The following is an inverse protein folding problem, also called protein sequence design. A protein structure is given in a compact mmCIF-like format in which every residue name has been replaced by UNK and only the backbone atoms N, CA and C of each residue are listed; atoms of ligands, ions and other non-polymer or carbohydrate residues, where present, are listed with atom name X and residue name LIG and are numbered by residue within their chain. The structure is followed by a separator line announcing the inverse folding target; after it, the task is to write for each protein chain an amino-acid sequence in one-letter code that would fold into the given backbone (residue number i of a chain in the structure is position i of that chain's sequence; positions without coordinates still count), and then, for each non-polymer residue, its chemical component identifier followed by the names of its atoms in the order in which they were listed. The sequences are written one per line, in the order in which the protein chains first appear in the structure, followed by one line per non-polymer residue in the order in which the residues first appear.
data_IF_743356056467
#
_entry.id   IF_743356056467
#
_cell.length_a   1.000
_cell.length_b   1.000
_cell.length_c   1.000
_cell.angle_alpha   90.00
_cell.angle_beta   90.00
_cell.angle_gamma   90.00
#
_symmetry.space_group_name_H-M   'P 1'
#
loop_
_entity.id
_entity.type
_entity.pdbx_description
1 polymer ?
#
# COMPACT_ATOMS: atom_id res chain seq x y z
N UNK A 1 41.86 13.19 -51.17
CA UNK A 1 41.89 12.40 -50.01
C UNK A 1 42.01 13.26 -48.91
N UNK A 2 40.51 14.38 -48.89
CA UNK A 2 39.74 13.69 -47.00
C UNK A 2 40.35 13.22 -46.44
N UNK A 3 40.67 14.23 -45.07
CA UNK A 3 39.76 14.18 -44.32
C UNK A 3 40.02 15.37 -43.36
N UNK A 4 39.20 16.44 -42.81
CA UNK A 4 38.89 17.51 -41.94
C UNK A 4 38.49 16.70 -40.45
N UNK A 5 39.63 16.92 -39.63
CA UNK A 5 39.14 17.01 -38.28
C UNK A 5 38.42 18.08 -37.28
N UNK A 6 37.30 17.55 -37.10
CA UNK A 6 36.32 18.75 -36.24
C UNK A 6 36.71 18.18 -35.26
N UNK A 7 37.25 19.27 -34.11
CA UNK A 7 37.19 18.78 -32.64
C UNK A 7 36.35 19.04 -32.21
N UNK A 8 35.52 18.57 -31.13
CA UNK A 8 34.01 18.33 -30.15
C UNK A 8 34.74 18.60 -28.81
N UNK A 9 34.22 19.95 -28.91
CA UNK A 9 34.12 20.62 -27.08
C UNK A 9 33.18 19.85 -26.51
N UNK A 10 33.56 19.29 -25.51
CA UNK A 10 33.07 18.94 -24.13
C UNK A 10 32.28 20.14 -23.44
N UNK A 11 31.06 20.00 -23.62
CA UNK A 11 30.82 21.01 -22.52
C UNK A 11 30.06 20.30 -21.30
N UNK A 12 30.46 20.41 -19.71
CA UNK A 12 30.67 19.44 -18.74
C UNK A 12 29.30 20.57 -17.93
N UNK A 13 28.40 19.67 -17.57
CA UNK A 13 27.41 20.84 -17.10
C UNK A 13 27.66 19.96 -15.39
N UNK A 14 27.83 20.83 -14.59
CA UNK A 14 28.21 20.51 -13.22
C UNK A 14 26.30 20.46 -13.11
N UNK A 15 25.59 19.43 -12.31
CA UNK A 15 24.50 20.02 -12.13
C UNK A 15 25.18 19.91 -10.38
N UNK A 16 24.71 20.97 -9.71
CA UNK A 16 24.64 20.80 -7.90
C UNK A 16 23.13 20.59 -7.74
N UNK A 17 23.19 19.58 -7.27
CA UNK A 17 22.01 19.25 -6.40
C UNK A 17 21.67 19.71 -4.47
N UNK A 18 20.76 20.87 -4.77
CA UNK A 18 20.71 21.31 -3.68
C UNK A 18 20.21 20.66 -2.62
N UNK A 19 21.01 20.35 -1.37
CA UNK A 19 20.35 19.69 -0.18
C UNK A 19 19.03 20.47 0.90
N UNK A 20 18.25 20.30 -0.13
CA UNK A 20 16.69 20.34 0.59
C UNK A 20 17.12 19.30 2.36
N UNK A 21 16.48 19.89 3.22
CA UNK A 21 16.46 19.29 4.80
C UNK A 21 15.15 18.49 4.53
N UNK A 22 15.44 17.18 4.31
CA UNK A 22 13.91 16.34 4.43
C UNK A 22 12.76 16.32 5.26
N UNK A 23 11.80 17.02 4.62
CA UNK A 23 10.44 16.55 4.97
C UNK A 23 10.09 15.30 5.16
N UNK A 24 9.69 14.17 6.11
CA UNK A 24 9.49 12.81 6.38
C UNK A 24 7.76 12.88 5.31
N UNK A 25 7.72 13.14 4.45
CA UNK A 25 6.26 12.56 4.01
C UNK A 25 5.73 11.42 4.56
N UNK A 26 5.73 11.33 6.33
CA UNK A 26 5.10 10.16 6.75
C UNK A 26 3.80 9.44 5.60
N UNK A 27 3.63 8.77 5.08
CA UNK A 27 3.01 7.99 4.17
C UNK A 27 1.33 7.98 5.05
N UNK A 28 0.92 8.58 5.83
CA UNK A 28 -0.49 9.06 6.34
C UNK A 28 -1.60 7.74 5.82
N UNK A 29 -1.54 7.78 4.65
CA UNK A 29 -2.47 6.81 3.67
C UNK A 29 -1.79 5.39 4.64
N UNK A 30 -0.65 4.98 4.24
CA UNK A 30 -0.27 3.41 4.97
C UNK A 30 -0.48 3.57 6.52
N UNK A 31 -0.28 4.31 7.45
CA UNK A 31 -0.51 4.25 8.66
C UNK A 31 -1.97 4.72 9.31
N UNK A 32 -2.57 5.11 8.53
CA UNK A 32 -4.17 5.46 9.33
C UNK A 32 -5.16 3.79 8.60
N UNK A 33 -5.02 3.61 7.49
CA UNK A 33 -5.81 2.96 6.91
C UNK A 33 -5.65 1.34 6.68
N UNK A 34 -6.01 0.64 7.38
CA UNK A 34 -5.60 -1.17 7.18
C UNK A 34 -5.98 -1.64 5.76
N UNK A 35 -7.00 -1.31 5.10
CA UNK A 35 -7.13 -1.17 3.77
C UNK A 35 -7.99 0.16 3.04
N UNK A 36 -7.41 -0.09 1.71
CA UNK A 36 -7.58 1.24 0.93
C UNK A 36 -8.58 0.63 -0.20
N UNK A 37 -9.46 0.71 -1.10
CA UNK A 37 -10.17 0.41 -2.31
C UNK A 37 -10.37 1.49 -2.99
N UNK A 38 -9.67 1.58 -4.42
CA UNK A 38 -10.03 2.63 -5.22
C UNK A 38 -11.69 2.43 -5.69
N UNK A 39 -12.10 1.27 -5.87
CA UNK A 39 -13.22 0.74 -6.55
C UNK A 39 -14.03 -0.09 -5.61
N UNK A 40 -14.37 -1.12 -5.91
CA UNK A 40 -15.31 -2.24 -5.32
C UNK A 40 -14.80 -3.02 -4.34
N UNK A 41 -14.82 -3.64 -2.97
CA UNK A 41 -15.01 -4.39 -1.66
C UNK A 41 -15.68 -5.51 -2.05
N UNK A 42 -15.48 -6.98 -2.07
CA UNK A 42 -16.53 -8.09 -1.86
C UNK A 42 -15.68 -8.53 -0.36
N UNK A 43 -16.39 -8.79 0.72
CA UNK A 43 -16.17 -9.39 1.82
C UNK A 43 -16.92 -9.79 2.53
N UNK A 44 -16.36 -11.32 2.71
CA UNK A 44 -16.83 -12.01 3.87
C UNK A 44 -16.43 -12.51 4.70
N UNK A 45 -15.50 -11.12 5.34
CA UNK A 45 -14.18 -11.65 6.43
C UNK A 45 -14.66 -10.27 7.53
N UNK A 46 -13.11 -10.00 7.82
CA UNK A 46 -12.89 -8.64 8.56
C UNK A 46 -11.99 -8.15 8.45
N UNK A 47 -11.99 -6.37 8.96
CA UNK A 47 -10.75 -5.96 8.97
C UNK A 47 -10.44 -5.24 10.05
N UNK A 48 -9.80 -5.34 11.05
CA UNK A 48 -9.15 -5.29 12.33
C UNK A 48 -9.57 -3.76 12.65
N UNK A 49 -8.96 -2.70 11.71
CA UNK A 49 -8.72 -1.53 11.63
C UNK A 49 -9.86 -0.75 11.01
N UNK A 50 -9.10 0.63 10.36
CA UNK A 50 -10.20 1.09 9.44
C UNK A 50 -9.84 0.89 8.35
N UNK A 51 -11.15 0.82 7.58
CA UNK A 51 -11.12 0.94 5.98
C UNK A 51 -11.64 1.90 5.28
N UNK A 52 -11.07 2.40 4.21
CA UNK A 52 -11.12 3.19 2.73
C UNK A 52 -11.68 2.79 1.83
N UNK A 53 -12.64 2.57 1.27
CA UNK A 53 -13.24 2.36 -0.28
C UNK A 53 -14.07 3.79 -1.20
N UNK A 54 -13.61 3.22 -2.17
CA UNK A 54 -14.06 4.40 -3.52
C UNK A 54 -14.94 3.85 -4.33
N UNK A 55 -15.53 2.60 -4.04
CA UNK A 55 -16.78 2.35 -4.99
C UNK A 55 -17.80 2.10 -3.68
N UNK A 56 -18.40 0.68 -4.22
CA UNK A 56 -19.57 -0.04 -3.15
C UNK A 56 -18.79 -1.46 -2.25
N UNK A 57 -19.05 -1.52 -0.86
CA UNK A 57 -19.78 -2.47 -0.35
C UNK A 57 -20.00 -3.99 -0.26
N UNK A 58 -19.91 -5.23 -0.37
CA UNK A 58 -20.48 -5.87 -0.61
C UNK A 58 -20.39 -6.79 0.35
N UNK A 59 -20.99 -7.75 0.82
CA UNK A 59 -20.86 -9.13 1.57
C UNK A 59 -21.22 -8.81 3.35
N UNK A 60 -20.89 -9.48 3.93
CA UNK A 60 -21.19 -9.54 5.18
C UNK A 60 -20.22 -9.24 5.78
N UNK A 61 -19.53 -8.44 6.52
CA UNK A 61 -18.03 -7.88 7.25
C UNK A 61 -17.99 -7.25 8.46
N UNK A 62 -16.73 -7.42 9.06
CA UNK A 62 -16.69 -6.35 10.09
C UNK A 62 -15.55 -5.31 10.12
N UNK A 63 -15.36 -4.68 10.66
CA UNK A 63 -14.65 -3.36 10.95
C UNK A 63 -14.42 -2.92 11.98
N UNK A 64 -13.09 -2.72 12.20
CA UNK A 64 -12.46 -1.77 13.31
C UNK A 64 -12.95 -2.63 14.48
N UNK A 65 -12.19 -4.24 14.07
CA UNK A 65 -12.29 -5.18 15.47
C UNK A 65 -11.83 -4.79 16.13
N UNK A 66 -10.29 -4.51 16.27
CA UNK A 66 -9.29 -3.96 17.53
C UNK A 66 -9.41 -2.56 17.20
N UNK A 67 -9.56 -1.61 17.02
CA UNK A 67 -9.65 -0.27 17.24
C UNK A 67 -9.84 0.25 15.89
N UNK A 68 -10.15 2.12 15.89
CA UNK A 68 -9.99 2.79 15.13
C UNK A 68 -9.14 2.78 14.48
N UNK A 69 -8.31 3.04 13.49
CA UNK A 69 -7.19 3.32 12.97
C UNK A 69 -6.95 4.90 12.22
N UNK A 70 -8.14 4.93 11.71
CA UNK A 70 -7.95 5.99 11.16
C UNK A 70 -8.32 7.48 11.77
N UNK A 71 -7.42 8.70 11.45
CA UNK A 71 -7.25 9.46 12.61
C UNK A 71 -8.99 10.71 12.06
N UNK A 72 -9.72 10.31 11.41
CA UNK A 72 -10.51 10.48 11.20
C UNK A 72 -12.06 10.54 12.59
N UNK A 73 -11.37 9.19 13.22
CA UNK A 73 -12.15 8.56 14.12
C UNK A 73 -13.10 7.39 13.09
N UNK A 74 -12.73 7.18 11.39
CA UNK A 74 -14.17 6.10 11.02
C UNK A 74 -13.60 5.04 11.17
N UNK A 75 -14.47 3.62 11.45
CA UNK A 75 -14.27 2.46 11.37
C UNK A 75 -14.24 1.71 9.95
N UNK A 76 -14.71 3.04 8.84
CA UNK A 76 -15.23 2.73 7.32
C UNK A 76 -15.89 3.92 7.04
N UNK A 77 -15.02 4.65 5.67
CA UNK A 77 -15.01 5.13 4.95
C UNK A 77 -15.61 4.58 3.27
N UNK A 78 -16.62 5.00 2.89
CA UNK A 78 -17.22 4.30 1.78
C UNK A 78 -17.77 5.59 0.39
N UNK A 79 -17.12 5.85 -0.27
CA UNK A 79 -17.56 6.87 -1.33
C UNK A 79 -19.00 6.31 -2.38
N UNK A 80 -18.99 4.80 -2.42
CA UNK A 80 -19.96 4.52 -3.17
C UNK A 80 -21.48 3.92 -1.80
N UNK A 81 -21.75 2.90 -2.40
CA UNK A 81 -23.19 2.01 -1.30
C UNK A 81 -22.71 1.24 -0.84
N UNK A 82 -23.27 0.87 0.68
CA UNK A 82 -23.29 -0.51 1.24
C UNK A 82 -24.15 -1.06 0.34
N UNK A 83 -23.57 -2.19 -0.33
CA UNK A 83 -24.87 -2.44 -1.53
C UNK A 83 -25.48 -3.72 -1.32
N UNK A 84 -24.92 -5.03 -0.11
CA UNK A 84 -25.08 -5.81 0.69
C UNK A 84 -24.61 -6.30 1.27
N UNK A 85 -25.34 -7.24 2.74
CA UNK A 85 -24.33 -8.10 3.35
C UNK A 85 -24.57 -6.98 4.74
N UNK A 86 -24.62 -7.66 5.62
CA UNK A 86 -24.39 -7.15 7.49
C UNK A 86 -23.33 -6.66 7.40
N UNK A 87 -23.37 -5.31 8.08
CA UNK A 87 -21.63 -4.77 8.30
C UNK A 87 -22.33 -4.42 9.50
N UNK A 88 -20.82 -4.45 10.84
CA UNK A 88 -20.31 -4.52 12.03
C UNK A 88 -19.53 -3.45 11.80
N UNK A 89 -19.49 -2.52 13.05
CA UNK A 89 -18.72 -1.12 12.65
C UNK A 89 -18.34 -1.38 14.44
N UNK A 90 -17.05 -1.68 14.67
CA UNK A 90 -16.36 -1.56 15.79
C UNK A 90 -16.20 -0.26 16.77
N UNK A 91 -16.02 -0.82 18.31
CA UNK A 91 -15.14 0.23 18.84
C UNK A 91 -15.86 1.36 19.05
N UNK A 92 -16.34 1.92 18.69
CA UNK A 92 -16.70 3.33 18.46
C UNK A 92 -16.45 3.72 16.94
N UNK A 93 -16.30 3.01 15.99
CA UNK A 93 -15.85 3.53 14.63
C UNK A 93 -17.13 4.00 13.65
N UNK A 94 -16.81 5.41 13.56
CA UNK A 94 -18.11 5.92 12.66
C UNK A 94 -17.73 5.04 11.29
N UNK A 95 -18.62 5.41 10.39
CA UNK A 95 -19.21 5.10 8.94
C UNK A 95 -19.50 6.57 8.44
N UNK A 96 -18.67 6.67 7.63
CA UNK A 96 -18.56 8.06 6.67
C UNK A 96 -18.91 7.20 5.12
N UNK A 97 -20.18 7.97 4.94
CA UNK A 97 -20.06 7.36 3.62
C UNK A 97 -21.56 8.53 2.18
N UNK A 98 -20.39 8.43 1.12
CA UNK A 98 -20.90 9.12 -0.02
C UNK A 98 -21.98 8.14 -0.86
N UNK A 99 -22.05 7.53 -0.65
CA UNK A 99 -23.42 6.80 -1.09
C UNK A 99 -24.78 6.63 -0.20
N UNK A 100 -25.42 5.44 -0.22
CA UNK A 100 -26.96 4.74 0.11
C UNK A 100 -26.00 3.83 1.18
N UNK A 101 -26.68 3.54 2.69
CA UNK A 101 -26.90 1.97 3.23
C UNK A 101 -28.18 1.04 2.85
N UNK A 102 -28.34 0.11 1.68
CA UNK A 102 -28.87 -0.55 1.49
C UNK A 102 -29.30 -2.04 1.99
N UNK A 103 -27.90 -2.18 3.20
CA UNK A 103 -28.40 -3.47 3.96
C UNK A 103 -28.38 -2.81 5.85
N UNK A 104 -27.98 -3.69 6.65
CA UNK A 104 -27.86 -3.58 8.03
C UNK A 104 -26.41 -3.06 8.92
N UNK A 105 -26.43 -1.90 9.09
CA UNK A 105 -25.08 -1.62 9.50
C UNK A 105 -25.52 -1.22 11.11
N UNK A 106 -24.68 -2.13 12.12
CA UNK A 106 -24.38 -2.31 13.39
C UNK A 106 -23.68 -1.26 14.19
N UNK A 107 -23.32 -0.04 14.59
CA UNK A 107 -22.26 0.52 15.34
C UNK A 107 -22.45 -0.15 16.95
N UNK A 108 -21.13 -0.98 16.90
CA UNK A 108 -20.55 -1.44 18.30
C UNK A 108 -19.54 -0.42 19.03
N UNK A 109 -20.26 -0.03 20.39
CA UNK A 109 -19.41 0.89 20.92
C UNK A 109 -19.58 2.40 20.72
N UNK A 110 -21.07 2.98 19.84
CA UNK A 110 -21.48 4.41 20.11
C UNK A 110 -20.92 5.03 18.83
N UNK A 111 -20.90 4.40 17.56
CA UNK A 111 -20.32 5.01 16.35
C UNK A 111 -21.35 5.89 15.69
N UNK A 112 -21.31 6.40 14.88
CA UNK A 112 -22.32 7.22 14.17
C UNK A 112 -22.17 7.60 12.70
N UNK A 113 -23.14 7.56 11.52
CA UNK A 113 -23.21 7.49 10.49
C UNK A 113 -23.13 9.10 9.94
N UNK A 114 -21.86 9.33 9.31
CA UNK A 114 -21.47 10.36 8.68
C UNK A 114 -21.68 10.78 7.29
N UNK A 115 -22.69 11.00 6.40
CA UNK A 115 -23.16 11.30 5.08
C UNK A 115 -22.26 12.24 4.15
N UNK A 116 -21.31 11.68 3.37
CA UNK A 116 -20.04 12.94 3.25
C UNK A 116 -19.99 12.70 2.08
N UNK A 117 -20.55 13.10 0.77
CA UNK A 117 -20.01 12.98 -0.53
C UNK A 117 -18.43 13.29 -0.68
N UNK A 118 -17.62 13.65 0.01
CA UNK A 118 -16.36 14.33 -0.08
C UNK A 118 -15.57 13.03 -0.26
N UNK A 119 -16.04 11.86 0.53
CA UNK A 119 -15.55 10.71 0.64
C UNK A 119 -14.28 9.91 -0.79
N UNK A 120 -14.81 10.11 -1.93
CA UNK A 120 -13.85 10.30 -3.07
C UNK A 120 -13.25 11.05 -3.39
N UNK A 121 -12.58 12.15 -2.76
CA UNK A 121 -11.79 13.08 -2.86
C UNK A 121 -10.60 12.59 -1.80
N UNK A 122 -11.22 12.24 -0.66
CA UNK A 122 -10.44 11.24 -0.41
C UNK A 122 -9.74 10.23 -0.89
N UNK A 123 -10.28 9.40 -1.47
CA UNK A 123 -9.82 7.97 -1.92
C UNK A 123 -9.03 8.52 -3.16
N UNK A 124 -9.27 9.75 -4.25
CA UNK A 124 -8.36 9.84 -4.78
C UNK A 124 -7.17 10.41 -4.65
N UNK A 125 -7.47 11.18 -3.58
CA UNK A 125 -6.08 11.93 -2.65
C UNK A 125 -4.77 10.71 -2.26
N UNK A 126 -5.04 9.81 -2.01
CA UNK A 126 -4.82 8.40 -1.43
C UNK A 126 -4.47 7.58 -2.37
N UNK A 127 -4.84 7.70 -3.28
CA UNK A 127 -4.20 7.16 -4.80
C UNK A 127 -3.27 7.64 -5.46
N UNK A 128 -3.59 9.20 -5.24
CA UNK A 128 -2.58 9.82 -6.26
C UNK A 128 -0.74 9.53 -5.03
N UNK A 129 -1.00 10.06 -3.64
CA UNK A 129 -0.01 9.34 -2.88
C UNK A 129 0.68 7.84 -3.12
N UNK A 130 -0.17 6.96 -2.87
CA UNK A 130 0.01 5.83 -3.05
C UNK A 130 0.75 5.74 -4.55
N UNK A 131 0.60 6.23 -5.20
CA UNK A 131 1.52 6.15 -6.76
C UNK A 131 1.93 6.17 -6.81
N UNK A 132 2.80 7.67 -6.54
CA UNK A 132 4.05 8.30 -5.90
C UNK A 132 4.90 7.80 -5.32
N UNK A 133 4.56 7.27 -4.47
CA UNK A 133 5.08 6.33 -3.06
C UNK A 133 5.63 5.27 -4.48
N UNK A 134 4.76 4.31 -4.88
CA UNK A 134 5.22 2.86 -5.50
C UNK A 134 6.29 3.23 -6.99
N UNK A 135 5.46 4.07 -7.50
CA UNK A 135 6.49 4.66 -8.60
C UNK A 135 8.35 4.73 -7.81
N UNK A 136 8.28 6.09 -7.08
CA UNK A 136 9.64 6.24 -6.22
C UNK A 136 10.47 4.63 -5.66
N UNK A 137 9.77 3.81 -4.92
CA UNK A 137 10.08 2.63 -4.58
C UNK A 137 10.61 2.11 -5.13
N UNK A 138 10.10 1.93 -6.77
CA UNK A 138 10.33 1.19 -7.73
C UNK A 138 11.61 1.33 -8.33
N UNK A 139 11.80 2.44 -8.39
CA UNK A 139 13.13 3.30 -8.39
C UNK A 139 14.24 3.13 -7.83
N UNK A 140 14.32 2.62 -6.67
CA UNK A 140 15.76 2.69 -5.59
C UNK A 140 16.33 1.40 -5.86
N UNK A 141 17.41 1.33 -5.98
CA UNK A 141 18.70 0.60 -6.22
C UNK A 141 18.14 -0.92 -4.99
N UNK A 142 18.76 -2.17 -5.80
CA UNK A 142 18.27 -3.13 -4.71
C UNK A 142 20.02 -3.49 -4.48
N UNK A 143 19.32 -3.69 -2.91
CA UNK A 143 20.70 -4.10 -2.31
C UNK A 143 20.43 -5.60 -1.44
N UNK A 144 19.50 -6.07 -1.54
CA UNK A 144 19.19 -7.27 -1.43
C UNK A 144 19.36 -8.01 -2.72
N UNK A 145 19.74 -9.55 -2.31
CA UNK A 145 19.56 -10.78 -3.12
C UNK A 145 18.48 -11.83 -2.55
N UNK A 146 18.00 -12.77 -3.17
CA UNK A 146 17.39 -13.78 -3.36
C UNK A 146 18.28 -15.34 -3.95
N UNK A 147 18.36 -15.79 -2.90
CA UNK A 147 19.03 -17.05 -3.34
C UNK A 147 18.18 -18.41 -3.97
N UNK A 148 18.64 -19.24 -4.64
CA UNK A 148 17.82 -20.41 -5.23
C UNK A 148 17.56 -21.41 -3.68
N UNK A 149 17.75 -21.56 -2.77
CA UNK A 149 16.94 -21.93 -1.57
C UNK A 149 15.45 -20.89 -0.82
N UNK A 150 15.67 -20.01 -1.33
CA UNK A 150 14.53 -19.08 -1.08
C UNK A 150 15.10 -17.64 0.16
N UNK A 151 16.42 -17.76 0.51
CA UNK A 151 16.46 -16.91 0.94
C UNK A 151 16.85 -15.41 0.71
N UNK A 152 16.38 -14.35 1.57
CA UNK A 152 16.52 -12.64 1.34
C UNK A 152 17.48 -12.48 1.82
N UNK A 153 18.27 -12.07 1.22
CA UNK A 153 19.60 -11.57 2.29
C UNK A 153 19.74 -10.29 1.53
N UNK A 154 20.10 -9.27 2.72
CA UNK A 154 20.29 -7.61 2.19
C UNK A 154 21.44 -7.35 2.97
N UNK A 155 22.57 -6.59 2.69
CA UNK A 155 23.17 -5.58 3.10
C UNK A 155 22.30 -4.29 3.48
N UNK A 156 21.42 -3.70 4.27
CA UNK A 156 21.04 -2.63 4.48
C UNK A 156 21.25 -1.42 3.98
N UNK A 157 21.88 -0.45 3.52
CA UNK A 157 21.80 0.94 2.97
C UNK A 157 21.26 2.23 4.20
N UNK A 158 21.78 3.05 3.89
CA UNK A 158 21.04 4.17 4.74
C UNK A 158 20.59 5.00 3.50
N UNK A 159 19.49 5.16 3.68
CA UNK A 159 18.73 6.58 3.46
C UNK A 159 17.88 7.01 4.11
N UNK A 160 17.86 8.31 4.03
CA UNK A 160 17.43 9.59 4.61
C UNK A 160 17.73 9.36 6.48
N UNK A 161 18.96 8.61 7.10
CA UNK A 161 18.84 8.39 8.17
C UNK A 161 18.50 7.25 8.88
N UNK A 162 17.36 6.15 7.65
CA UNK A 162 17.12 4.61 7.68
C UNK A 162 18.03 4.10 7.55
N UNK A 163 18.52 2.50 7.67
CA UNK A 163 18.77 1.35 7.57
C UNK A 163 17.67 0.61 6.75
N UNK A 164 17.32 0.60 4.81
CA UNK A 164 16.74 0.18 4.37
C UNK A 164 17.43 -0.69 3.77
N UNK A 165 16.69 -2.05 3.89
CA UNK A 165 17.01 -3.29 2.73
C UNK A 165 15.77 -2.84 1.76
N UNK A 166 16.31 -3.27 0.04
CA UNK A 166 15.45 -3.02 -1.28
C UNK A 166 15.87 -4.41 -1.82
N UNK A 167 14.84 -5.06 -2.52
CA UNK A 167 14.73 -6.24 -2.68
C UNK A 167 14.17 -5.80 -4.41
N UNK A 168 14.53 -6.30 -5.24
CA UNK A 168 13.67 -6.88 -6.40
C UNK A 168 13.38 -7.93 -6.79
N UNK A 169 12.10 -9.00 -6.97
CA UNK A 169 11.98 -10.40 -7.11
C UNK A 169 10.75 -10.33 -8.17
N UNK A 170 11.35 -11.12 -8.69
CA UNK A 170 10.03 -11.78 -9.67
C UNK A 170 9.51 -13.02 -9.57
N UNK A 171 8.36 -13.13 -10.17
CA UNK A 171 6.80 -13.68 -10.09
C UNK A 171 7.80 -15.57 -10.45
N UNK A 172 8.04 -15.33 -11.33
CA UNK A 172 9.32 -16.24 -11.84
C UNK A 172 10.19 -17.03 -10.80
N UNK A 173 11.21 -15.45 -10.61
CA UNK A 173 11.55 -16.38 -8.89
C UNK A 173 11.18 -17.15 -8.05
N UNK A 174 10.30 -17.34 -7.96
CA UNK A 174 9.40 -17.26 -6.50
C UNK A 174 8.54 -18.71 -7.21
N UNK A 175 8.08 -18.78 -7.94
CA UNK A 175 7.15 -19.97 -8.63
C UNK A 175 7.99 -21.75 -8.29
N UNK A 176 9.03 -21.41 -8.17
CA UNK A 176 10.12 -22.95 -8.17
C UNK A 176 10.52 -23.44 -6.98
N UNK A 177 10.03 -21.88 -6.31
CA UNK A 177 10.47 -21.97 -4.15
C UNK A 177 9.36 -23.11 -3.69
N UNK A 178 9.79 -23.43 -2.77
CA UNK A 178 9.01 -24.40 -1.65
C UNK A 178 9.18 -23.25 -0.60
N UNK A 179 9.63 -22.32 -0.37
CA UNK A 179 9.90 -21.05 0.79
C UNK A 179 10.38 -20.02 0.35
N UNK A 180 9.73 -18.67 0.59
CA UNK A 180 10.78 -17.87 0.75
C UNK A 180 10.69 -17.38 2.26
N UNK A 181 12.20 -17.06 2.36
CA UNK A 181 12.77 -16.73 3.91
C UNK A 181 13.26 -14.98 3.82
N UNK A 182 12.49 -14.09 4.67
CA UNK A 182 13.22 -13.09 4.86
C UNK A 182 14.24 -12.76 5.76
N UNK A 183 15.69 -13.26 5.75
CA UNK A 183 16.48 -12.33 6.46
C UNK A 183 16.83 -10.69 7.13
N UNK A 184 16.10 -10.35 8.31
CA UNK A 184 15.51 -8.91 8.02
C UNK A 184 16.98 -8.47 8.34
N UNK A 185 18.23 -9.07 9.47
CA UNK A 185 19.31 -8.34 9.59
C UNK A 185 19.03 -7.07 10.27
N UNK A 186 19.97 -6.03 10.22
CA UNK A 186 20.16 -4.66 10.65
C UNK A 186 19.05 -3.91 10.16
N UNK A 187 18.07 -4.07 8.74
CA UNK A 187 17.65 -3.02 8.32
C UNK A 187 16.04 -2.85 9.27
N UNK A 188 16.19 -1.02 9.30
CA UNK A 188 14.72 -0.68 10.17
C UNK A 188 13.34 -0.76 8.92
N UNK A 189 14.10 -0.83 7.84
CA UNK A 189 12.70 -0.66 7.06
C UNK A 189 13.28 -1.92 5.95
N UNK A 190 12.08 -2.70 4.91
CA UNK A 190 12.17 -3.40 3.78
C UNK A 190 11.40 -3.42 3.05
N UNK A 191 11.72 -3.30 1.86
CA UNK A 191 11.16 -2.78 0.34
C UNK A 191 11.00 -4.09 -0.26
N UNK A 192 10.35 -4.83 -0.83
CA UNK A 192 10.44 -5.82 -1.70
C UNK A 192 9.18 -5.51 -2.90
N UNK A 193 10.31 -4.90 -3.94
CA UNK A 193 9.43 -4.47 -5.22
C UNK A 193 9.40 -5.75 -6.20
N UNK A 194 7.99 -6.12 -5.95
CA UNK A 194 7.78 -7.59 -6.93
C UNK A 194 7.18 -6.75 -8.57
N UNK A 195 8.00 -7.60 -9.57
CA UNK A 195 7.32 -7.59 -10.75
C UNK A 195 6.15 -9.10 -10.93
N UNK A 196 5.11 -8.57 -11.00
CA UNK A 196 4.30 -9.79 -11.58
C UNK A 196 4.26 -10.53 -12.58
N UNK A 197 4.21 -12.04 -12.83
CA UNK A 197 3.91 -12.43 -14.26
C UNK A 197 3.48 -11.84 -15.24
N UNK A 198 3.87 -12.37 -17.25
CA UNK A 198 3.83 -11.49 -17.98
C UNK A 198 1.84 -11.25 -18.29
N UNK A 199 1.47 -11.53 -17.42
CA UNK A 199 -0.55 -11.44 -17.21
C UNK A 199 -0.96 -10.69 -16.78
N UNK A 200 0.26 -10.16 -15.71
CA UNK A 200 0.03 -9.48 -14.64
C UNK A 200 -0.71 -9.91 -12.80
N UNK A 201 -0.37 -11.02 -13.31
CA UNK A 201 -0.48 -11.99 -11.53
C UNK A 201 0.64 -11.93 -10.79
N UNK A 202 0.25 -11.47 -9.31
CA UNK A 202 1.28 -11.71 -8.49
C UNK A 202 0.83 -12.90 -7.39
N UNK A 203 1.31 -14.12 -7.69
CA UNK A 203 0.28 -14.96 -6.52
C UNK A 203 1.21 -15.47 -5.59
N UNK A 204 1.15 -15.30 -4.48
CA UNK A 204 1.57 -15.70 -3.04
C UNK A 204 0.76 -16.95 -2.34
N UNK A 205 -0.29 -17.38 -3.19
CA UNK A 205 -0.62 -18.56 -3.13
C UNK A 205 0.07 -19.93 -2.85
N UNK A 206 0.70 -20.37 -1.39
CA UNK A 206 1.59 -21.28 -1.25
C UNK A 206 1.84 -22.35 -2.44
N UNK A 207 2.99 -23.08 -2.86
CA UNK A 207 3.97 -22.59 -2.84
C UNK A 207 4.45 -21.41 -3.34
N UNK A 208 5.65 -20.45 -2.85
CA UNK A 208 6.44 -20.79 -1.51
C UNK A 208 5.69 -20.46 -0.20
N UNK A 209 5.74 -21.29 0.59
CA UNK A 209 5.66 -20.98 1.89
C UNK A 209 6.43 -19.65 2.76
N UNK A 210 5.76 -19.01 3.18
CA UNK A 210 6.22 -17.57 3.84
C UNK A 210 7.10 -18.27 5.15
N UNK A 211 8.81 -17.53 5.17
CA UNK A 211 9.26 -18.17 6.54
C UNK A 211 10.23 -16.87 6.99
N UNK A 212 10.71 -17.35 8.15
CA UNK A 212 11.92 -16.04 8.82
C UNK A 212 11.05 -14.56 9.08
N UNK A 213 11.63 -13.52 8.66
CA UNK A 213 10.76 -12.72 8.45
C UNK A 213 9.56 -12.26 8.00
N UNK A 214 9.09 -13.27 6.92
CA UNK A 214 7.87 -13.13 6.84
C UNK A 214 7.06 -13.95 7.18
N UNK A 215 6.99 -14.87 8.07
CA UNK A 215 6.21 -15.40 9.18
C UNK A 215 6.36 -14.68 10.14
N UNK A 216 6.74 -13.92 10.80
CA UNK A 216 6.97 -12.64 11.49
C UNK A 216 5.89 -11.66 11.72
N UNK A 217 5.04 -12.04 11.96
CA UNK A 217 3.76 -10.64 12.57
C UNK A 217 4.61 -9.58 12.90
N UNK A 218 5.77 -9.86 14.44
CA UNK A 218 6.06 -8.85 14.55
C UNK A 218 6.91 -7.68 13.53
N UNK A 219 7.00 -8.26 12.75
CA UNK A 219 7.97 -7.79 11.75
C UNK A 219 6.78 -6.71 10.41
N UNK A 220 5.49 -6.89 10.77
CA UNK A 220 4.56 -6.16 9.32
C UNK A 220 4.85 -5.09 9.43
N UNK A 221 5.25 -4.22 10.32
CA UNK A 221 4.79 -2.87 10.37
C UNK A 221 6.22 -2.25 9.47
N UNK A 222 7.13 -2.99 8.89
CA UNK A 222 8.30 -2.64 8.86
C UNK A 222 8.55 -3.04 7.32
N UNK A 223 7.63 -4.22 6.67
CA UNK A 223 7.91 -4.68 5.68
C UNK A 223 6.60 -4.52 4.70
N UNK A 224 7.55 -3.94 3.42
CA UNK A 224 6.30 -3.12 2.48
C UNK A 224 6.62 -3.89 0.84
N UNK A 225 5.37 -4.49 0.49
CA UNK A 225 5.68 -5.37 -0.89
C UNK A 225 5.32 -4.26 -1.68
N UNK A 226 5.82 -3.60 -2.82
CA UNK A 226 5.65 -2.53 -3.70
C UNK A 226 5.52 -3.70 -4.93
N UNK A 227 4.15 -3.82 -5.87
CA UNK A 227 3.65 -4.23 -6.81
C UNK A 227 3.00 -3.28 -7.77
N UNK A 228 4.00 -2.50 -8.26
CA UNK A 228 3.10 -1.84 -10.01
C UNK A 228 2.89 -2.48 -10.79
N UNK A 229 2.19 -2.36 -11.07
CA UNK A 229 1.86 -3.34 -12.65
C UNK A 229 1.15 -4.46 -12.67
N UNK A 230 0.79 -4.91 -11.52
CA UNK A 230 0.04 -5.88 -10.89
C UNK A 230 -1.42 -5.13 -11.09
N UNK A 231 -2.45 -6.42 -12.21
CA UNK A 231 -3.58 -6.42 -12.35
C UNK A 231 -4.44 -7.86 -11.61
N UNK A 232 -3.52 -8.89 -10.73
CA UNK A 232 -4.55 -9.55 -10.18
C UNK A 232 -3.36 -9.89 -9.05
N UNK A 233 -4.16 -9.66 -7.48
CA UNK A 233 -2.89 -10.31 -6.78
C UNK A 233 -3.69 -11.36 -5.74
N UNK A 234 -3.04 -12.33 -5.70
CA UNK A 234 -3.52 -13.86 -4.50
C UNK A 234 -2.47 -14.24 -3.51
N UNK A 235 -3.43 -14.53 -2.62
CA UNK A 235 -3.12 -14.65 -1.84
C UNK A 235 -3.97 -15.55 -0.75
N UNK A 236 -3.19 -16.74 0.06
CA UNK A 236 -3.64 -17.81 0.57
C UNK A 236 -2.77 -18.18 2.05
N UNK A 237 -1.34 -17.35 1.98
CA UNK A 237 -0.42 -17.54 3.44
C UNK A 237 -0.51 -16.59 4.45
N UNK A 238 -0.40 -17.17 5.61
CA UNK A 238 -0.44 -15.85 6.42
C UNK A 238 0.84 -14.47 6.18
N UNK A 239 0.35 -13.48 5.46
CA UNK A 239 0.53 -12.57 4.65
C UNK A 239 1.26 -11.35 5.70
N UNK A 240 2.40 -11.33 5.66
CA UNK A 240 2.85 -10.41 6.98
C UNK A 240 4.02 -8.84 5.63
N UNK A 241 3.05 -7.40 6.00
CA UNK A 241 4.16 -6.70 5.74
C UNK A 241 2.39 -6.13 4.88
N UNK A 242 2.46 -4.52 4.45
CA UNK A 242 1.93 -3.78 3.85
C UNK A 242 2.21 -3.90 2.24
N UNK A 243 0.70 -4.11 1.76
CA UNK A 243 0.79 -4.66 0.52
C UNK A 243 0.65 -3.47 -0.30
N UNK A 244 0.92 -2.94 -1.40
CA UNK A 244 0.72 -1.97 -2.53
C UNK A 244 0.84 -2.41 -4.20
N UNK A 245 -0.25 -2.62 -4.24
CA UNK A 245 -0.50 -2.94 -5.55
C UNK A 245 -1.68 -2.20 -5.92
N UNK A 246 -1.78 -0.78 -6.49
CA UNK A 246 -2.69 0.28 -6.62
C UNK A 246 -3.79 0.09 -7.53
N UNK A 247 -2.98 -0.76 -8.75
CA UNK A 247 -3.93 -1.29 -10.45
C UNK A 247 -4.82 -2.79 -9.81
N UNK A 248 -4.47 -3.68 -9.10
CA UNK A 248 -4.69 -5.06 -9.08
C UNK A 248 -6.23 -4.93 -8.35
N UNK A 249 -6.62 -6.02 -8.76
CA UNK A 249 -7.67 -6.29 -8.00
C UNK A 249 -7.14 -7.62 -6.85
N UNK A 250 -7.61 -7.70 -5.88
CA UNK A 250 -6.97 -8.79 -4.65
C UNK A 250 -8.12 -9.82 -4.60
N UNK A 251 -7.44 -11.00 -4.28
CA UNK A 251 -8.23 -11.92 -3.21
C UNK A 251 -7.37 -12.54 -2.39
N UNK A 252 -7.96 -12.54 -1.55
CA UNK A 252 -7.26 -13.10 0.50
C UNK A 252 -8.04 -14.59 0.48
N UNK A 253 -7.60 -15.64 -0.59
CA UNK A 253 -8.18 -16.74 -0.19
C UNK A 253 -7.94 -17.75 1.04
N UNK A 254 -6.71 -17.01 1.71
CA UNK A 254 -6.75 -17.79 3.30
C UNK A 254 -5.68 -17.40 4.14
N UNK A 255 -5.70 -17.51 5.27
CA UNK A 255 -3.85 -17.03 6.24
C UNK A 255 -4.07 -15.56 6.32
N UNK A 256 -4.74 -14.86 5.70
CA UNK A 256 -5.20 -13.26 6.44
C UNK A 256 -4.10 -12.42 5.72
N UNK A 257 -3.93 -10.95 5.98
CA UNK A 257 -3.31 -10.37 5.88
C UNK A 257 -2.34 -9.35 7.15
N UNK A 258 -1.67 -9.28 7.11
CA UNK A 258 -0.99 -8.84 8.87
C UNK A 258 -0.44 -7.28 8.01
N UNK A 259 -0.91 -6.03 7.63
CA UNK A 259 -0.60 -4.88 7.30
C UNK A 259 -1.54 -4.31 6.29
N UNK A 260 -1.12 -3.14 5.76
CA UNK A 260 -1.94 -2.17 4.90
C UNK A 260 -1.79 -2.33 3.68
N UNK A 261 -3.48 -2.25 3.35
CA UNK A 261 -3.18 -2.85 2.02
C UNK A 261 -3.98 -1.78 1.22
N UNK A 262 -3.16 -1.40 0.18
CA UNK A 262 -3.67 -0.53 -1.07
C UNK A 262 -3.88 -1.03 -2.52
N UNK A 263 -5.40 -1.66 -2.64
CA UNK A 263 -5.53 -1.97 -4.59
C UNK A 263 -6.74 -1.27 -5.10
N UNK A 264 -6.98 -1.69 -6.03
CA UNK A 264 -7.59 -1.30 -7.36
C UNK A 264 -9.01 -1.97 -6.48
N UNK A 265 -8.90 -2.83 -6.51
CA UNK A 265 -10.77 -3.41 -6.07
C UNK A 265 -9.88 -4.75 -5.25
N UNK A 266 -11.32 -5.33 -4.32
CA UNK A 266 -11.31 -6.59 -3.84
C UNK A 266 -12.26 -7.70 -4.27
N UNK A 267 -12.24 -8.27 -5.05
CA UNK A 267 -13.28 -8.57 -5.68
C UNK A 267 -13.49 -10.32 -4.57
N UNK A 268 -12.32 -10.65 -3.86
CA UNK A 268 -12.67 -11.60 -2.69
C UNK A 268 -11.82 -11.66 -1.58
N UNK A 269 -12.47 -11.61 -0.33
CA UNK A 269 -11.78 -11.32 1.30
C UNK A 269 -12.61 -12.37 1.61
N UNK A 270 -12.09 -13.67 1.68
CA UNK A 270 -12.26 -14.76 2.68
C UNK A 270 -11.28 -14.87 3.92
N UNK A 271 -10.43 -14.24 4.16
CA UNK A 271 -9.96 -13.53 5.70
C UNK A 271 -9.87 -12.61 6.08
N UNK A 272 -8.93 -12.69 7.00
CA UNK A 272 -9.45 -11.33 7.98
C UNK A 272 -8.19 -10.37 7.40
N UNK A 273 -8.37 -8.96 7.29
CA UNK A 273 -6.98 -7.99 6.75
C UNK A 273 -7.27 -6.97 8.51
N UNK A 274 -5.76 -7.62 9.12
CA UNK A 274 -5.22 -7.70 10.51
C UNK A 274 -4.81 -6.81 10.61
N UNK A 275 -4.20 -6.10 12.27
CA UNK A 275 -3.52 -5.31 12.31
C UNK A 275 -2.30 -6.12 12.19
N UNK A 276 -1.14 -5.12 11.60
CA UNK A 276 -0.87 -4.05 11.84
C UNK A 276 -0.60 -2.87 10.73
N UNK A 277 -0.87 -1.66 10.77
CA UNK A 277 -0.64 -0.34 10.17
C UNK A 277 0.69 -0.49 9.39
N UNK A 278 1.29 0.20 8.22
CA UNK A 278 2.64 0.58 8.37
C UNK A 278 3.20 1.44 9.07
N UNK A 279 4.30 1.77 9.75
CA UNK A 279 4.53 2.06 10.66
C UNK A 279 5.82 2.63 10.28
N UNK A 280 6.86 1.45 9.51
CA UNK A 280 8.42 1.52 8.64
C UNK A 280 8.34 2.70 8.04
N UNK A 281 9.69 2.79 8.02
CA UNK A 281 10.15 4.05 6.78
C UNK A 281 9.53 4.11 5.48
N UNK A 282 8.78 4.94 4.83
CA UNK A 282 8.74 4.84 3.10
C UNK A 282 9.71 6.01 2.82
N UNK A 283 10.69 5.63 1.91
CA UNK A 283 11.37 6.44 1.51
C UNK A 283 10.52 7.17 0.38
N UNK A 284 10.40 8.43 0.41
CA UNK A 284 9.77 9.57 -0.20
C UNK A 284 10.60 10.45 -1.09
N UNK A 285 10.26 11.01 -2.34
CA UNK A 285 11.18 11.73 -3.04
C UNK A 285 10.47 12.95 -2.43
N UNK A 286 11.98 13.63 -1.41
CA UNK A 286 11.69 14.71 -0.39
C UNK A 286 11.30 15.58 -1.04
N UNK A 287 10.79 16.38 -0.34
CA UNK A 287 9.15 17.41 -0.43
C UNK A 287 9.24 18.35 -1.40
N UNK A 288 10.51 18.74 -2.69
CA UNK A 288 10.37 19.40 -4.30
C UNK A 288 9.76 18.64 -5.05
N UNK A 289 9.02 17.35 -4.68
CA UNK A 289 8.09 16.86 -5.87
C UNK A 289 6.49 16.78 -5.56
N UNK A 290 6.26 16.82 -4.57
CA UNK A 290 4.80 16.99 -4.27
C UNK A 290 4.30 18.33 -4.12
N UNK A 291 4.58 19.45 -5.23
CA UNK A 291 3.40 20.35 -5.37
C UNK A 291 1.93 20.03 -5.84
N UNK A 292 1.18 19.68 -5.22
CA UNK A 292 -0.42 19.21 -6.30
C UNK A 292 -0.76 20.27 -5.72
N UNK A 293 -1.26 21.35 -6.75
CA UNK A 293 -1.60 22.74 -7.28
C UNK A 293 -2.77 22.42 -6.61
N UNK A 294 -2.67 23.13 -5.44
CA UNK A 294 -3.97 23.77 -4.53
C UNK A 294 -3.85 25.37 -4.51
N UNK A 295 -4.36 25.72 -5.89
CA UNK A 295 -4.20 27.41 -5.64
C UNK A 295 -5.08 27.85 -7.12
N UNK A 296 -6.12 27.94 -7.73
CA UNK A 296 -6.65 29.25 -7.96
C UNK A 296 -8.34 28.88 -8.18
N UNK A 297 -8.87 29.65 -6.43
CA UNK A 297 -9.87 30.22 -6.21
C UNK A 297 -9.33 31.81 -5.17
N UNK A 298 -8.67 32.18 -5.81
CA UNK A 298 -8.43 33.48 -4.94
C UNK A 298 -7.60 35.10 -5.87
N UNK A 299 -8.27 35.15 -6.72
CA UNK A 299 -8.64 37.19 -6.95
C UNK A 299 -9.13 37.23 -8.14
N UNK A 300 -10.60 37.22 -7.82
CA UNK A 300 -11.01 38.60 -8.57
C UNK A 300 -12.22 39.34 -7.34
N UNK A 301 -11.54 40.37 -6.43
CA UNK A 301 -12.91 41.57 -5.99
C UNK A 301 -11.72 42.73 -6.09
N UNK A 302 -12.15 44.14 -6.71
CA UNK A 302 -11.78 45.00 -6.90
C UNK A 302 -11.51 45.04 -8.18
N UNK A 303 -11.96 45.64 -9.39
CA UNK A 303 -12.31 47.07 -9.52
C UNK A 303 -13.80 47.19 -9.50
#
# INVERSE_FOLDING_TARGET
MRFASMQMVMVSVAVGMATGIGGVASASVLSDWNVIVRNDLVSSSEVDGSALIGGNLFGTSNYAVQGVTAATGDGIAIAGDIASGNIQINNGGNLRIGGSVLSTVNFNGGGTQINDAGVGAIVSNAFAQVNAISSYLWGLTPNGTLDGAGNMNAVPTLIDGQLVAVYSITQAQINSLGQLNLNIGSADSVIINFTPDGAGLANFVAPPNFVGGLANQSLSDRILWNIPGATDVQTNNTFNGALLAPDADLRVLGGGINGSVVVDSISQQDAEIRRFTYTGFVPSPGAGAIMVLGGLMAARRRR
#
